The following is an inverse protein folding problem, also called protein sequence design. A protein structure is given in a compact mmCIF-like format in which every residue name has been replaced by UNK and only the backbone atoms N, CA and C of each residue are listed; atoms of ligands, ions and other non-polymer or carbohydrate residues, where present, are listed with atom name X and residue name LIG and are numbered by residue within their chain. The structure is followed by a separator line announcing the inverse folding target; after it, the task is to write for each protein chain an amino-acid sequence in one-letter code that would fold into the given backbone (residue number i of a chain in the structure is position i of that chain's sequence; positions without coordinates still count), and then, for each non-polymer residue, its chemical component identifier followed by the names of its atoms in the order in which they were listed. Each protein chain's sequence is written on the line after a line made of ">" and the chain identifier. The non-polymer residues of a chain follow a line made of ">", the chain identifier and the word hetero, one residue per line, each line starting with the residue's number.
data_IF_213095346091
#
_entry.id   IF_213095346091
#
_cell.length_a   1.000
_cell.length_b   1.000
_cell.length_c   1.000
_cell.angle_alpha   90.00
_cell.angle_beta   90.00
_cell.angle_gamma   90.00
#
_symmetry.space_group_name_H-M   'P 1'
#
loop_
_entity.id
_entity.type
_entity.pdbx_description
1 polymer ?
#
# COMPACT_ATOMS: atom_id res chain seq x y z
N UNK A 1 9.17 -2.20 17.39
CA UNK A 1 7.98 -1.86 18.19
C UNK A 1 6.63 -2.66 17.29
N UNK A 2 6.08 -3.23 17.89
CA UNK A 2 5.06 -3.99 17.90
C UNK A 2 3.74 -2.42 17.40
N UNK A 3 3.56 -2.21 16.30
CA UNK A 3 1.94 -1.14 16.38
C UNK A 3 0.92 -1.81 16.91
N UNK A 4 0.81 -2.88 16.91
CA UNK A 4 -0.11 -3.76 16.70
C UNK A 4 -1.06 -4.92 17.55
N UNK A 5 -1.77 -4.99 18.52
CA UNK A 5 -1.85 -6.22 19.26
C UNK A 5 -1.82 -7.82 17.76
N UNK A 6 -1.07 -8.54 18.69
CA UNK A 6 -0.61 -9.63 17.35
C UNK A 6 -2.13 -10.85 16.86
N UNK A 7 -3.11 -10.46 17.90
CA UNK A 7 -4.57 -11.64 17.42
C UNK A 7 -5.17 -10.82 16.60
N UNK A 8 -5.12 -9.63 16.58
CA UNK A 8 -5.81 -8.68 15.04
C UNK A 8 -5.03 -8.74 14.11
N UNK A 9 -3.34 -8.76 14.25
CA UNK A 9 -2.92 -8.67 12.83
C UNK A 9 -3.26 -10.46 12.40
N UNK A 10 -3.09 -11.60 12.61
CA UNK A 10 -2.84 -12.52 12.66
C UNK A 10 -4.82 -13.36 12.01
N UNK A 11 -5.34 -12.16 12.65
CA UNK A 11 -6.99 -12.37 11.98
C UNK A 11 -6.92 -11.76 10.96
N UNK A 12 -6.57 -11.25 10.79
CA UNK A 12 -6.39 -10.17 9.27
C UNK A 12 -6.07 -11.01 8.52
N UNK A 13 -4.41 -11.04 8.48
CA UNK A 13 -4.19 -12.55 7.67
C UNK A 13 -5.21 -13.68 7.11
N UNK A 14 -5.57 -14.50 8.05
CA UNK A 14 -6.47 -15.33 8.04
C UNK A 14 -7.60 -14.97 7.01
N UNK A 15 -8.82 -13.88 7.47
CA UNK A 15 -9.55 -13.41 6.96
C UNK A 15 -9.23 -13.02 5.25
N UNK A 16 -7.61 -12.18 5.06
CA UNK A 16 -7.32 -12.24 4.16
C UNK A 16 -7.56 -13.30 3.05
N UNK A 17 -7.03 -14.24 3.77
CA UNK A 17 -6.12 -15.87 2.87
C UNK A 17 -7.89 -16.37 2.57
N UNK A 18 -9.01 -16.37 3.86
CA UNK A 18 -10.17 -16.75 3.30
C UNK A 18 -10.79 -16.09 1.90
N UNK A 19 -10.93 -14.61 1.90
CA UNK A 19 -11.56 -13.97 0.52
C UNK A 19 -10.98 -13.64 -0.11
N UNK A 20 -9.23 -14.00 -0.27
CA UNK A 20 -8.80 -14.53 -1.82
C UNK A 20 -9.54 -16.01 -2.21
N UNK A 21 -10.24 -16.44 -1.49
CA UNK A 21 -10.67 -17.42 -2.32
C UNK A 21 -12.16 -17.81 -2.70
N UNK A 22 -12.71 -16.21 -2.56
CA UNK A 22 -14.16 -16.51 -2.42
C UNK A 22 -14.41 -15.38 -3.53
N UNK A 23 -13.54 -14.43 -3.84
CA UNK A 23 -13.63 -13.61 -5.43
C UNK A 23 -12.06 -13.00 -5.83
N UNK A 24 -12.20 -12.53 -6.90
CA UNK A 24 -10.86 -12.39 -6.84
C UNK A 24 -10.80 -10.36 -7.10
N UNK A 25 -9.92 -10.12 -6.28
CA UNK A 25 -9.44 -8.84 -6.67
C UNK A 25 -7.49 -8.35 -6.37
N UNK A 26 -7.57 -6.73 -6.28
CA UNK A 26 -6.26 -6.74 -6.46
C UNK A 26 -5.64 -6.40 -5.14
N UNK A 27 -4.68 -7.29 -4.37
CA UNK A 27 -4.35 -6.28 -2.73
C UNK A 27 -3.42 -4.71 -3.23
N UNK A 28 -3.57 -4.24 -2.39
CA UNK A 28 -2.86 -3.08 -1.92
C UNK A 28 -2.55 -2.98 -0.67
N UNK A 29 -2.52 -1.39 -0.07
CA UNK A 29 -2.18 -1.35 1.28
C UNK A 29 -0.95 -1.83 2.18
N UNK A 30 -1.46 -2.15 3.25
CA UNK A 30 -0.20 -2.78 4.30
C UNK A 30 0.05 -4.17 4.00
N UNK A 31 -0.70 -4.81 3.70
CA UNK A 31 -0.81 -6.27 3.41
C UNK A 31 0.45 -6.04 2.07
N UNK A 32 0.09 -5.67 1.26
CA UNK A 32 0.91 -5.43 0.01
C UNK A 32 2.20 -5.24 0.03
N UNK A 33 2.35 -4.67 0.93
CA UNK A 33 4.06 -4.26 1.15
C UNK A 33 4.48 -5.24 2.08
N UNK A 34 3.87 -5.88 3.25
CA UNK A 34 4.33 -6.60 3.82
C UNK A 34 4.49 -7.90 2.72
N UNK A 35 4.07 -8.56 1.79
CA UNK A 35 3.96 -9.44 0.62
C UNK A 35 5.56 -9.37 -0.14
N UNK A 36 5.72 -7.88 -0.27
CA UNK A 36 7.29 -7.66 -0.89
C UNK A 36 8.24 -7.23 -0.31
N UNK A 37 8.24 -6.82 0.59
CA UNK A 37 8.93 -6.08 1.67
C UNK A 37 9.45 -7.39 3.03
N UNK A 38 8.79 -8.64 3.44
CA UNK A 38 8.46 -9.02 4.79
C UNK A 38 8.43 -7.92 6.02
N UNK A 39 7.95 -6.89 5.42
CA UNK A 39 8.27 -5.73 7.09
C UNK A 39 7.21 -6.15 7.66
N UNK A 40 7.07 -4.94 7.59
CA UNK A 40 5.46 -4.73 8.97
C UNK A 40 4.16 -5.77 8.30
N UNK A 41 3.47 -6.09 9.46
CA UNK A 41 2.47 -7.10 9.02
C UNK A 41 1.33 -5.63 9.24
N UNK A 42 -0.37 -5.73 8.73
CA UNK A 42 -1.20 -4.97 8.91
C UNK A 42 -2.24 -5.80 9.59
N UNK A 43 -3.04 -4.58 10.21
CA UNK A 43 -4.27 -4.88 10.22
C UNK A 43 -5.83 -4.77 9.33
N UNK A 44 -6.00 -3.46 8.57
CA UNK A 44 -6.58 -3.58 7.89
C UNK A 44 -6.12 -3.89 6.33
N UNK A 45 -7.26 -4.77 5.86
CA UNK A 45 -7.21 -4.81 4.34
C UNK A 45 -7.12 -3.97 3.31
N UNK A 46 -6.82 -3.76 2.26
CA UNK A 46 -6.95 -2.67 1.33
C UNK A 46 -7.31 -3.18 -0.06
N UNK A 47 -8.20 -3.50 -0.80
CA UNK A 47 -8.81 -4.16 -2.37
C UNK A 47 -8.83 -3.36 -2.90
N UNK A 48 -8.74 -3.84 -4.16
CA UNK A 48 -9.13 -3.34 -5.33
C UNK A 48 -10.13 -4.39 -6.00
N UNK A 49 -11.30 -4.01 -6.45
CA UNK A 49 -12.13 -5.20 -7.11
C UNK A 49 -12.93 -4.37 -8.24
N UNK A 50 -13.05 -5.26 -9.22
CA UNK A 50 -13.93 -5.03 -10.20
C UNK A 50 -15.39 -5.59 -10.22
N UNK A 51 -16.62 -4.47 -11.10
CA UNK A 51 -18.00 -4.26 -10.67
C UNK A 51 -18.86 -5.79 -10.36
N UNK A 52 -18.12 -6.46 -11.04
CA UNK A 52 -18.92 -8.24 -10.69
C UNK A 52 -18.76 -8.85 -9.57
N UNK A 53 -17.24 -8.62 -8.52
CA UNK A 53 -17.69 -9.20 -7.34
C UNK A 53 -17.72 -7.82 -6.37
N UNK A 54 -18.24 -6.99 -6.29
CA UNK A 54 -19.18 -5.69 -5.83
C UNK A 54 -20.65 -6.55 -5.31
N UNK A 55 -21.19 -7.19 -6.38
CA UNK A 55 -22.63 -7.90 -5.82
C UNK A 55 -22.42 -8.98 -5.18
N UNK A 56 -21.47 -10.00 -5.77
CA UNK A 56 -21.06 -10.83 -4.51
C UNK A 56 -20.62 -10.54 -3.11
N UNK A 57 -20.33 -9.35 -3.18
CA UNK A 57 -19.98 -8.74 -1.89
C UNK A 57 -21.14 -8.02 -1.07
N UNK A 58 -22.09 -7.57 -1.79
CA UNK A 58 -23.35 -6.90 -1.28
C UNK A 58 -23.96 -8.09 -0.58
N UNK A 59 -24.45 -9.04 -1.44
CA UNK A 59 -25.19 -10.49 -1.11
C UNK A 59 -24.24 -11.30 0.10
N UNK A 60 -23.17 -11.27 0.12
CA UNK A 60 -22.29 -12.00 1.51
C UNK A 60 -22.07 -11.14 2.51
N UNK A 61 -21.95 -9.93 2.38
CA UNK A 61 -21.25 -9.32 3.19
C UNK A 61 -22.06 -7.89 4.04
N UNK A 62 -21.80 -7.54 5.25
CA UNK A 62 -22.30 -6.69 5.55
C UNK A 62 -21.66 -4.65 5.10
N UNK A 63 -21.96 -5.34 3.74
CA UNK A 63 -20.71 -4.10 3.11
C UNK A 63 -21.68 -2.37 2.79
N UNK A 64 -20.57 -1.66 3.40
CA UNK A 64 -21.36 0.06 3.85
C UNK A 64 -20.43 0.84 2.79
N UNK A 65 -21.03 1.32 2.15
CA UNK A 65 -20.85 2.69 1.51
C UNK A 65 -20.33 3.59 1.98
N UNK A 66 -18.95 4.56 1.21
CA UNK A 66 -18.51 5.47 2.09
C UNK A 66 -18.06 6.67 0.85
N UNK A 67 -18.91 7.63 0.83
CA UNK A 67 -19.20 8.13 -0.46
C UNK A 67 -18.17 9.77 -0.19
N UNK A 68 -17.47 9.90 1.11
CA UNK A 68 -17.03 10.80 1.38
C UNK A 68 -15.47 10.34 1.45
N UNK A 69 -14.81 9.36 1.52
CA UNK A 69 -13.98 8.78 1.13
C UNK A 69 -13.75 8.29 0.00
N UNK A 70 -14.83 7.96 -0.85
CA UNK A 70 -15.02 7.14 -2.17
C UNK A 70 -14.34 5.85 -2.23
N UNK A 71 -14.56 4.66 -1.02
CA UNK A 71 -14.57 3.38 -1.16
C UNK A 71 -15.71 3.01 -0.54
N UNK A 72 -15.94 1.54 -0.51
CA UNK A 72 -16.69 0.44 0.35
C UNK A 72 -15.81 -0.06 1.57
N UNK A 73 -16.44 -0.77 2.11
CA UNK A 73 -16.01 -0.29 3.44
C UNK A 73 -17.00 -1.97 4.11
N UNK A 74 -16.10 -3.26 4.52
CA UNK A 74 -16.62 -4.21 5.35
C UNK A 74 -16.10 -4.65 6.71
N UNK A 75 -16.43 -5.05 7.93
CA UNK A 75 -15.98 -5.16 8.74
C UNK A 75 -15.95 -6.75 8.99
N UNK A 76 -15.13 -7.27 9.34
CA UNK A 76 -15.40 -8.76 9.57
C UNK A 76 -14.47 -9.10 11.09
N UNK A 77 -15.32 -9.55 11.99
CA UNK A 77 -14.53 -9.74 13.09
C UNK A 77 -13.51 -9.12 13.52
N UNK A 78 -13.40 -7.43 13.94
CA UNK A 78 -13.32 -6.39 14.08
C UNK A 78 -11.60 -6.29 13.07
N UNK A 79 -11.78 -7.28 11.78
CA UNK A 79 -11.18 -6.48 10.71
C UNK A 79 -11.70 -5.98 9.96
N UNK A 80 -10.76 -4.67 9.26
CA UNK A 80 -11.84 -3.66 8.62
C UNK A 80 -10.83 -3.71 6.98
N UNK A 81 -11.58 -4.04 5.84
CA UNK A 81 -11.86 -4.24 4.95
C UNK A 81 -12.27 -2.72 4.21
N UNK A 82 -11.10 -2.43 3.32
CA UNK A 82 -11.59 -1.21 2.58
C UNK A 82 -11.17 -1.76 0.84
N UNK A 83 -12.47 -1.25 0.26
CA UNK A 83 -12.79 -1.81 -1.13
C UNK A 83 -12.77 -0.43 -1.99
N UNK A 84 -12.32 -0.66 -2.90
CA UNK A 84 -11.46 0.34 -3.65
C UNK A 84 -12.31 -0.35 -4.77
N UNK A 85 -13.30 0.88 -5.97
CA UNK A 85 -13.71 0.29 -7.45
C UNK A 85 -13.26 1.58 -8.17
N UNK A 86 -12.90 0.79 -9.52
CA UNK A 86 -12.31 1.58 -10.67
C UNK A 86 -14.04 2.50 -10.97
N UNK A 87 -13.40 3.90 -11.36
CA UNK A 87 -14.56 5.00 -11.67
C UNK A 87 -14.87 5.25 -10.15
N UNK A 88 -15.46 5.08 -9.22
CA UNK A 88 -15.71 5.26 -7.54
C UNK A 88 -14.95 5.88 -7.00
N UNK A 89 -13.45 5.27 -6.80
CA UNK A 89 -12.29 5.23 -5.90
C UNK A 89 -11.46 6.59 -6.19
N UNK A 90 -10.54 7.15 -5.64
CA UNK A 90 -9.61 8.49 -6.07
C UNK A 90 -8.36 7.95 -5.74
N UNK A 91 -7.45 7.45 -6.73
CA UNK A 91 -6.24 7.15 -6.69
C UNK A 91 -5.42 8.42 -7.45
N UNK A 92 -4.38 8.29 -7.05
CA UNK A 92 -3.13 9.62 -7.64
C UNK A 92 -2.77 8.72 -9.52
N UNK A 93 -3.33 7.60 -9.52
CA UNK A 93 -2.53 7.55 -10.77
C UNK A 93 -3.41 6.88 -11.70
N UNK A 94 -4.01 6.47 -12.92
CA UNK A 94 -5.69 5.72 -13.47
C UNK A 94 -5.25 4.36 -12.98
N UNK A 95 -6.91 3.87 -12.97
CA UNK A 95 -7.11 2.69 -12.48
C UNK A 95 -6.66 1.53 -13.44
N UNK A 96 -6.65 2.11 -14.95
CA UNK A 96 -5.72 1.20 -16.03
C UNK A 96 -4.22 0.77 -15.67
N UNK A 97 -3.39 2.02 -15.13
CA UNK A 97 -2.38 1.91 -14.84
C UNK A 97 -1.95 0.85 -13.70
N UNK A 98 -3.03 1.02 -12.90
CA UNK A 98 -3.07 -0.15 -11.36
C UNK A 98 -3.19 -1.28 -11.67
N UNK A 99 -4.37 -1.73 -12.67
CA UNK A 99 -4.04 -3.00 -13.05
C UNK A 99 -3.57 -3.42 -13.96
N UNK A 100 -2.94 -2.51 -15.04
CA UNK A 100 -2.13 -3.29 -16.26
C UNK A 100 -0.70 -3.43 -15.07
N UNK A 101 -0.34 -3.23 -13.68
CA UNK A 101 1.01 -3.27 -13.32
C UNK A 101 0.74 -3.99 -12.44
N UNK A 102 -0.15 -5.17 -12.50
CA UNK A 102 -0.05 -6.32 -11.12
C UNK A 102 0.93 -7.48 -11.58
N UNK A 103 0.90 -7.61 -10.46
CA UNK A 103 2.22 -9.30 -10.30
C UNK A 103 1.09 -10.31 -9.12
N UNK A 104 1.65 -11.09 -8.99
CA UNK A 104 1.32 -12.06 -8.19
C UNK A 104 2.38 -12.83 -7.50
N UNK A 105 2.29 -12.69 -5.59
CA UNK A 105 3.22 -12.73 -5.23
C UNK A 105 2.52 -13.74 -4.00
N UNK A 106 2.99 -15.01 -3.70
CA UNK A 106 2.49 -16.20 -3.14
C UNK A 106 0.92 -16.30 -2.97
N UNK A 107 0.87 -16.22 -4.15
CA UNK A 107 -0.75 -16.66 -4.67
C UNK A 107 -1.95 -15.55 -4.85
N UNK A 108 -1.34 -14.03 -3.70
CA UNK A 108 -2.16 -12.66 -4.29
C UNK A 108 -1.77 -12.18 -5.58
N UNK A 109 -2.76 -11.60 -5.84
CA UNK A 109 -2.93 -10.58 -6.93
C UNK A 109 -2.68 -9.19 -6.08
N UNK A 110 -1.23 -8.34 -6.52
CA UNK A 110 -1.15 -7.35 -5.95
C UNK A 110 -0.36 -6.40 -6.87
N UNK A 111 -0.20 -5.55 -6.93
CA UNK A 111 0.47 -4.41 -7.63
C UNK A 111 1.98 -4.41 -7.70
N UNK A 112 2.70 -3.96 -8.79
CA UNK A 112 4.27 -3.51 -8.60
C UNK A 112 4.62 -2.41 -7.68
N UNK A 113 5.94 -2.78 -6.95
CA UNK A 113 6.29 -1.98 -5.78
C UNK A 113 6.11 -0.38 -6.19
N UNK A 114 6.07 -0.27 -7.41
CA UNK A 114 6.50 1.69 -8.12
C UNK A 114 5.08 2.58 -7.61
N UNK A 115 4.42 1.49 -8.05
CA UNK A 115 2.53 1.96 -7.98
C UNK A 115 2.21 1.58 -6.52
N UNK A 116 3.01 0.42 -5.46
CA UNK A 116 2.13 0.73 -4.16
C UNK A 116 3.27 1.57 -3.28
N UNK A 117 4.49 2.05 -3.99
CA UNK A 117 4.93 3.54 -3.50
C UNK A 117 4.48 4.66 -3.74
N UNK A 118 3.84 4.89 -4.98
CA UNK A 118 2.86 6.02 -5.16
C UNK A 118 1.68 6.07 -4.42
N UNK A 119 0.81 4.73 -4.20
CA UNK A 119 0.02 4.83 -3.34
C UNK A 119 0.12 5.09 -2.01
N UNK A 120 0.96 4.66 -1.01
CA UNK A 120 1.46 5.16 -0.19
C UNK A 120 2.28 6.26 0.34
N UNK A 121 2.89 7.20 -0.57
CA UNK A 121 2.94 8.18 -0.67
C UNK A 121 1.86 9.21 -0.89
N UNK A 122 1.08 9.02 -1.39
CA UNK A 122 -0.53 9.59 -1.47
C UNK A 122 -0.70 9.54 -0.59
N UNK A 123 -1.18 8.15 0.17
CA UNK A 123 -2.11 7.90 1.73
C UNK A 123 -0.84 8.52 2.80
N UNK A 124 0.24 9.21 2.78
CA UNK A 124 0.66 9.63 3.42
C UNK A 124 1.10 11.38 3.40
N UNK A 125 0.67 11.83 2.10
CA UNK A 125 0.07 13.28 2.25
C UNK A 125 -0.40 13.61 2.42
N UNK A 126 -1.65 12.52 2.38
CA UNK A 126 -3.35 13.10 3.29
C UNK A 126 -3.29 13.14 5.01
N UNK A 127 -2.52 12.21 5.33
CA UNK A 127 -2.11 11.61 6.79
C UNK A 127 -1.13 12.18 7.51
N UNK A 128 -0.14 12.66 7.18
CA UNK A 128 0.99 13.10 7.60
C UNK A 128 1.43 13.39 9.22
N UNK A 129 0.16 13.89 9.41
CA UNK A 129 0.24 14.59 10.98
C UNK A 129 0.29 13.76 12.09
N UNK A 130 -0.19 12.47 11.06
CA UNK A 130 -1.28 11.27 12.02
C UNK A 130 -0.19 10.07 12.39
N UNK A 131 -1.00 9.02 13.56
CA UNK A 131 -0.32 7.87 13.39
C UNK A 131 -0.32 7.10 12.16
N UNK A 132 -1.36 6.76 11.48
CA UNK A 132 -1.48 6.13 10.16
C UNK A 132 -0.28 6.93 9.16
N UNK A 133 0.02 8.30 9.33
CA UNK A 133 0.90 8.71 8.17
C UNK A 133 2.46 8.62 8.66
N UNK A 134 2.58 8.61 10.07
CA UNK A 134 3.73 7.42 10.21
C UNK A 134 4.12 5.67 10.20
N UNK A 135 2.96 5.22 9.84
CA UNK A 135 2.90 3.83 9.34
C UNK A 135 2.53 3.93 8.01
N UNK A 136 2.62 4.60 7.21
CA UNK A 136 2.85 5.09 5.63
C UNK A 136 4.29 5.29 5.30
N UNK A 137 4.94 6.05 6.46
CA UNK A 137 6.39 6.26 6.21
C UNK A 137 7.17 5.02 6.49
N UNK A 138 6.98 4.36 7.39
CA UNK A 138 7.89 2.64 7.79
C UNK A 138 7.03 2.06 6.30
N UNK A 139 6.02 1.81 5.78
CA UNK A 139 5.84 0.92 4.56
C UNK A 139 6.59 1.71 3.71
N UNK A 140 6.44 3.04 3.35
CA UNK A 140 7.43 3.40 2.28
C UNK A 140 8.89 3.00 1.98
N UNK A 141 9.31 2.65 3.60
CA UNK A 141 10.96 2.77 4.14
C UNK A 141 11.24 1.11 3.78
N UNK A 142 10.01 0.41 4.83
CA UNK A 142 10.47 -0.71 4.11
C UNK A 142 10.38 -1.75 2.23
N UNK A 143 9.21 -0.68 1.64
CA UNK A 143 9.67 -1.04 0.08
C UNK A 143 11.13 -0.46 -0.32
N UNK A 144 11.42 0.50 0.05
CA UNK A 144 12.87 1.06 -0.21
C UNK A 144 13.83 0.38 0.68
N UNK A 145 13.57 0.28 1.53
CA UNK A 145 14.69 -1.09 2.27
C UNK A 145 14.98 -2.39 1.50
N UNK A 146 14.24 -3.38 1.04
CA UNK A 146 14.05 -4.76 1.18
C UNK A 146 13.48 -4.95 -0.07
N UNK A 147 13.21 -3.50 -1.06
CA UNK A 147 12.20 -4.34 -2.05
C UNK A 147 13.47 -3.65 -3.19
N UNK A 148 13.72 -3.67 -4.56
CA UNK A 148 14.37 -3.72 -5.49
C UNK A 148 13.15 -2.92 -6.50
N UNK A 149 13.18 -1.22 -6.60
CA UNK A 149 12.36 -0.70 -7.40
C UNK A 149 12.88 0.04 -8.30
N UNK A 150 11.93 -0.21 -9.63
CA UNK A 150 12.41 0.55 -10.93
C UNK A 150 12.13 1.80 -10.97
N UNK A 151 13.33 2.59 -10.95
CA UNK A 151 13.35 3.96 -10.64
C UNK A 151 12.95 4.94 -12.28
N UNK A 152 13.01 3.89 -13.14
CA UNK A 152 12.64 4.87 -14.41
C UNK A 152 10.87 4.64 -14.68
N UNK A 153 10.25 3.38 -14.42
CA UNK A 153 9.05 3.56 -14.11
C UNK A 153 8.38 4.06 -12.78
N UNK A 154 8.67 4.27 -11.82
CA UNK A 154 8.78 5.38 -11.08
C UNK A 154 8.73 6.74 -11.46
N UNK A 155 9.74 7.27 -12.25
CA UNK A 155 9.60 8.55 -12.51
C UNK A 155 8.52 8.84 -13.67
N UNK A 156 9.03 7.83 -14.59
CA UNK A 156 7.65 7.99 -15.79
C UNK A 156 6.24 7.95 -15.29
N UNK A 157 6.01 7.36 -14.15
CA UNK A 157 4.79 7.76 -13.66
C UNK A 157 4.11 8.56 -12.83
N UNK A 158 4.96 8.89 -12.04
CA UNK A 158 5.43 10.24 -11.18
C UNK A 158 4.99 11.50 -12.53
N UNK A 159 5.57 11.84 -13.53
CA UNK A 159 5.40 12.54 -14.79
C UNK A 159 4.28 12.44 -15.31
N UNK A 160 3.98 11.16 -15.69
CA UNK A 160 2.73 11.27 -16.89
C UNK A 160 1.40 11.67 -15.55
N UNK A 161 1.14 11.70 -14.67
CA UNK A 161 0.44 11.66 -13.63
C UNK A 161 0.47 13.28 -12.84
N UNK A 162 2.24 14.27 -13.42
CA UNK A 162 2.12 15.09 -12.68
C UNK A 162 2.24 15.54 -11.00
N UNK A 163 2.68 14.34 -10.74
CA UNK A 163 2.31 14.13 -9.13
C UNK A 163 3.38 15.01 -8.84
N UNK A 164 3.45 15.96 -8.61
CA UNK A 164 4.55 17.80 -8.10
C UNK A 164 4.43 17.17 -6.91
N UNK A 165 5.70 17.18 -6.17
CA UNK A 165 6.24 17.20 -4.50
C UNK A 165 6.04 15.69 -4.27
N UNK A 166 5.97 14.41 -5.44
CA UNK A 166 6.44 13.07 -4.81
C UNK A 166 7.82 13.02 -4.46
N UNK A 167 8.65 13.07 -5.29
CA UNK A 167 9.75 12.85 -5.18
C UNK A 167 11.03 13.44 -4.38
N UNK A 168 10.56 14.99 -3.70
CA UNK A 168 10.56 15.79 -2.63
C UNK A 168 10.65 15.34 -1.64
N UNK A 169 8.73 14.97 -1.14
CA UNK A 169 8.60 14.09 0.01
C UNK A 169 8.75 12.47 0.25
N UNK A 170 9.48 12.01 -0.88
CA UNK A 170 10.09 10.38 -0.68
C UNK A 170 11.56 11.23 -0.30
N UNK A 171 12.49 11.89 -0.70
CA UNK A 171 13.54 12.53 0.14
C UNK A 171 13.66 13.09 0.91
N UNK A 172 12.78 13.74 1.84
CA UNK A 172 12.70 14.38 3.02
C UNK A 172 12.06 13.36 3.75
N UNK A 173 10.99 12.02 3.74
CA UNK A 173 10.85 10.78 4.44
C UNK A 173 12.30 10.34 4.78
N UNK A 174 13.14 9.65 3.83
CA UNK A 174 14.11 9.29 3.58
C UNK A 174 15.48 9.99 4.64
N UNK A 175 15.14 11.09 4.15
CA UNK A 175 15.97 12.04 4.80
C UNK A 175 15.80 12.53 6.56
N UNK A 176 14.99 12.10 6.81
CA UNK A 176 13.96 12.26 8.59
C UNK A 176 13.91 10.94 9.21
N UNK A 177 13.86 10.24 8.38
CA UNK A 177 13.79 8.98 9.16
C UNK A 177 14.81 8.08 9.87
N UNK A 178 14.62 8.07 10.92
CA UNK A 178 15.98 7.72 11.89
C UNK A 178 16.26 5.99 12.32
N UNK A 179 15.00 5.57 12.00
CA UNK A 179 15.06 3.56 12.11
C UNK A 179 14.79 2.82 11.37
N UNK A 180 16.53 2.52 11.50
CA UNK A 180 15.79 1.01 10.88
C UNK A 180 16.50 -0.13 11.01
N UNK A 181 16.64 -1.18 11.03
CA UNK A 181 17.11 -2.42 11.91
C UNK A 181 18.92 -2.69 11.13
N UNK A 182 19.07 -1.32 10.54
CA UNK A 182 20.62 -1.48 9.89
C UNK A 182 21.70 -0.90 10.71
N UNK A 183 23.11 -1.59 10.81
CA UNK A 183 23.94 -0.57 11.36
C UNK A 183 24.26 0.88 10.74
N UNK A 184 24.62 1.75 11.15
CA UNK A 184 24.68 3.23 11.18
C UNK A 184 25.79 3.15 9.57
N UNK A 185 26.27 2.52 9.20
CA UNK A 185 27.12 2.47 8.05
C UNK A 185 26.42 1.63 6.41
N UNK A 186 25.40 0.67 7.07
CA UNK A 186 24.46 -0.05 6.38
C UNK A 186 23.80 0.95 6.14
N UNK A 187 23.10 2.02 7.12
CA UNK A 187 21.99 2.77 6.81
C UNK A 187 22.58 3.88 6.08
N UNK A 188 23.61 4.76 6.12
CA UNK A 188 24.04 5.88 5.06
C UNK A 188 24.67 5.62 3.84
N UNK A 189 24.92 4.03 3.63
CA UNK A 189 25.28 3.76 2.20
C UNK A 189 24.03 3.38 1.49
N UNK A 190 23.21 2.83 2.20
CA UNK A 190 21.64 2.28 1.43
C UNK A 190 21.29 4.06 1.12
N UNK A 191 21.11 4.94 2.30
CA UNK A 191 20.44 5.73 1.87
C UNK A 191 21.12 6.88 0.91
N UNK A 192 22.64 6.99 0.35
CA UNK A 192 22.78 7.47 -0.52
C UNK A 192 22.76 7.13 -2.04
N UNK A 193 22.84 5.42 -1.82
CA UNK A 193 22.30 4.81 -2.83
C UNK A 193 20.71 5.42 -3.61
N UNK A 194 19.58 5.13 -2.29
CA UNK A 194 18.47 5.75 -2.55
C UNK A 194 18.09 7.39 -3.35
N UNK A 195 18.54 7.83 -2.36
CA UNK A 195 18.98 9.35 -2.71
C UNK A 195 19.77 9.07 -3.93
N UNK A 196 20.27 9.24 -4.89
CA UNK A 196 21.36 8.77 -6.32
C UNK A 196 20.21 7.99 -7.32
N UNK A 197 19.15 7.47 -6.97
CA UNK A 197 18.40 6.50 -8.00
C UNK A 197 17.23 7.48 -8.25
N UNK A 198 16.90 8.44 -7.18
CA UNK A 198 15.88 9.45 -6.78
C UNK A 198 16.27 10.50 -7.64
N UNK A 199 17.28 11.12 -7.59
CA UNK A 199 18.67 11.88 -8.10
C UNK A 199 17.71 12.18 -10.13
#
# INVERSE_FOLDING_TARGET
>A
MEFWNEAIVERSWEILKKISREFDFILIGGWAVYLWSKGQKSRDIDIIIEYDALDYLRENYPLKKNDFLKKYEIIINEVDIDIYLPYFSRFPISINDIIQNKTKIEGFTTVLPEILLILKQNAEFDRKDSIKGQKDRLDIIDLLGKVDIDWLKYKELIGKYNLRGYRERLVHIIKTFNTMDKNPRQYKLWKRKILEEIG
#
